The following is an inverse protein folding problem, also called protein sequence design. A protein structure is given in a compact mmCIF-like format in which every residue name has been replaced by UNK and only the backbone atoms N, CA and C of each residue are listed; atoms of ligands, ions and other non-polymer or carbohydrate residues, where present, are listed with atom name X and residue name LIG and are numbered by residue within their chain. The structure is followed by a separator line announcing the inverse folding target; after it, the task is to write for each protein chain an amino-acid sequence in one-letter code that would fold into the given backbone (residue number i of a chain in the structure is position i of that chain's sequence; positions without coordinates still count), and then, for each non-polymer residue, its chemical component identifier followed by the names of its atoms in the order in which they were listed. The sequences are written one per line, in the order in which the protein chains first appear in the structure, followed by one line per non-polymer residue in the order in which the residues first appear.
data_IF_258534039198
#
_entry.id   IF_258534039198
#
_cell.length_a   1.000
_cell.length_b   1.000
_cell.length_c   1.000
_cell.angle_alpha   90.00
_cell.angle_beta   90.00
_cell.angle_gamma   90.00
#
_symmetry.space_group_name_H-M   'P 1'
#
loop_
_entity.id
_entity.type
_entity.pdbx_description
1 polymer ?
#
# COMPACT_ATOMS: atom_id res chain seq x y z
N UNK A 1 -17.82 -8.13 9.13
CA UNK A 1 -17.71 -7.44 7.84
C UNK A 1 -17.28 -8.21 6.59
N UNK A 2 -18.58 -8.03 5.11
CA UNK A 2 -18.49 -8.53 4.11
C UNK A 2 -17.22 -8.86 3.70
N UNK A 3 -16.37 -9.77 3.53
CA UNK A 3 -14.76 -9.81 2.91
C UNK A 3 -15.11 -8.86 1.48
N UNK A 4 -15.71 -9.42 0.56
CA UNK A 4 -16.09 -9.17 -0.94
C UNK A 4 -16.20 -7.17 -0.58
N UNK A 5 -17.11 -6.75 0.33
CA UNK A 5 -17.34 -5.10 0.47
C UNK A 5 -15.74 -4.76 0.49
N UNK A 6 -15.25 -5.34 1.70
CA UNK A 6 -13.69 -4.93 1.62
C UNK A 6 -12.76 -4.39 0.54
N UNK A 7 -12.57 -5.33 -0.10
CA UNK A 7 -11.85 -5.90 -1.19
C UNK A 7 -12.40 -4.83 -2.10
N UNK A 8 -13.92 -4.89 -2.68
CA UNK A 8 -14.47 -3.55 -2.96
C UNK A 8 -14.50 -2.69 -2.75
N UNK A 9 -14.23 -1.86 -1.55
CA UNK A 9 -13.82 -0.87 -1.42
C UNK A 9 -12.38 0.05 -1.46
N UNK A 10 -11.67 -1.32 -1.26
CA UNK A 10 -9.84 -1.17 -1.50
C UNK A 10 -9.66 -1.10 -2.98
N UNK A 11 -10.09 -1.95 -3.62
CA UNK A 11 -10.03 -1.90 -5.09
C UNK A 11 -10.48 -0.57 -5.63
N UNK A 12 -11.43 -0.30 -5.23
CA UNK A 12 -11.97 1.32 -5.39
C UNK A 12 -10.93 2.32 -5.07
N UNK A 13 -10.62 2.45 -3.76
CA UNK A 13 -9.59 3.37 -3.50
C UNK A 13 -8.28 3.38 -4.47
N UNK A 14 -8.02 2.05 -4.04
CA UNK A 14 -6.30 1.89 -5.25
C UNK A 14 -6.79 2.66 -6.63
N UNK A 15 -8.03 2.54 -7.48
CA UNK A 15 -8.03 2.93 -8.72
C UNK A 15 -8.02 4.33 -8.87
N UNK A 16 -9.23 5.13 -7.71
CA UNK A 16 -9.05 6.47 -7.60
C UNK A 16 -7.81 7.16 -7.07
N UNK A 17 -6.96 6.08 -6.09
CA UNK A 17 -5.87 7.03 -5.77
C UNK A 17 -5.28 7.09 -7.25
N UNK A 18 -4.82 6.11 -7.80
CA UNK A 18 -3.84 6.08 -9.33
C UNK A 18 -4.07 6.68 -10.38
N UNK A 19 -5.51 6.89 -10.43
CA UNK A 19 -6.26 7.47 -11.21
C UNK A 19 -6.19 8.87 -11.27
N UNK A 20 -5.60 9.32 -9.66
CA UNK A 20 -5.82 10.80 -9.52
C UNK A 20 -4.36 11.21 -9.80
N UNK A 21 -3.46 10.30 -9.03
CA UNK A 21 -1.63 10.63 -9.80
C UNK A 21 -1.12 10.66 -11.50
N UNK A 22 -1.99 9.76 -12.12
CA UNK A 22 -2.43 10.01 -13.39
C UNK A 22 -2.65 11.25 -13.84
N UNK A 23 -4.14 11.48 -13.73
CA UNK A 23 -5.25 12.56 -14.06
C UNK A 23 -3.69 13.82 -13.72
N UNK A 24 -3.34 14.35 -12.58
CA UNK A 24 -2.05 15.47 -12.02
C UNK A 24 -1.02 15.03 -13.06
N UNK A 25 -0.39 14.32 -13.14
CA UNK A 25 1.15 14.20 -14.19
C UNK A 25 0.41 14.71 -15.62
N UNK A 26 -0.94 13.93 -16.26
CA UNK A 26 -1.43 14.59 -17.42
C UNK A 26 -1.44 15.47 -17.83
N UNK A 27 -1.97 16.13 -16.87
CA UNK A 27 -2.56 17.71 -16.70
C UNK A 27 -0.74 18.58 -16.75
N UNK A 28 0.01 18.27 -15.49
CA UNK A 28 1.18 18.76 -15.68
C UNK A 28 2.23 18.32 -16.46
N UNK A 29 2.33 17.55 -17.64
CA UNK A 29 2.88 17.32 -19.09
C UNK A 29 3.62 18.16 -19.74
N UNK A 30 3.54 19.67 -20.04
CA UNK A 30 4.33 20.63 -20.26
C UNK A 30 5.25 20.95 -19.32
N UNK A 31 5.50 21.28 -18.12
CA UNK A 31 6.08 21.66 -17.26
C UNK A 31 7.19 20.34 -16.71
N UNK A 32 8.37 20.55 -16.91
CA UNK A 32 9.27 19.25 -16.61
C UNK A 32 9.24 19.44 -15.08
N UNK A 33 10.13 20.46 -14.26
CA UNK A 33 9.88 20.39 -12.98
C UNK A 33 8.53 20.05 -11.99
N UNK A 34 7.34 20.44 -12.48
CA UNK A 34 5.94 19.98 -11.86
C UNK A 34 5.71 18.81 -12.66
N UNK A 35 6.50 18.29 -13.77
CA UNK A 35 6.38 16.44 -13.74
C UNK A 35 7.09 15.80 -12.85
N UNK A 36 8.46 16.77 -12.64
CA UNK A 36 9.45 16.49 -11.43
C UNK A 36 8.68 16.01 -10.00
N UNK A 37 7.99 17.49 -9.38
CA UNK A 37 7.39 17.28 -8.40
C UNK A 37 6.50 16.30 -8.30
N UNK A 38 5.56 16.20 -9.12
CA UNK A 38 4.49 15.21 -9.19
C UNK A 38 4.85 13.35 -9.02
N UNK A 39 5.73 13.12 -9.36
CA UNK A 39 6.32 11.87 -9.58
C UNK A 39 6.99 11.69 -8.56
N UNK A 40 7.96 12.38 -7.80
CA UNK A 40 8.81 12.04 -6.72
C UNK A 40 8.50 12.65 -5.12
N UNK A 41 7.23 13.37 -5.04
CA UNK A 41 6.98 13.91 -4.16
C UNK A 41 5.04 14.08 -3.79
N UNK A 42 4.31 14.52 -5.06
CA UNK A 42 3.26 14.58 -4.82
C UNK A 42 2.45 12.86 -4.65
N UNK A 43 2.69 11.96 -5.93
CA UNK A 43 2.80 10.90 -6.32
C UNK A 43 2.61 9.84 -5.15
N UNK A 44 4.21 9.64 -4.46
CA UNK A 44 4.41 9.23 -3.38
C UNK A 44 3.82 9.22 -1.95
N UNK A 45 2.95 10.77 -1.72
CA UNK A 45 2.11 11.33 -0.90
C UNK A 45 0.85 10.25 -0.97
N UNK A 46 0.19 10.63 -1.95
CA UNK A 46 -0.93 10.12 -2.49
C UNK A 46 -0.80 8.48 -2.12
N UNK A 47 -0.09 7.64 -2.55
CA UNK A 47 0.38 6.02 -2.35
C UNK A 47 -0.02 5.97 -1.14
N UNK A 48 1.45 6.93 -0.34
CA UNK A 48 0.99 6.20 1.35
C UNK A 48 -0.29 6.54 2.10
N UNK A 49 -1.32 7.70 1.52
CA UNK A 49 -2.64 7.81 1.91
C UNK A 49 -3.35 6.96 2.05
N UNK A 50 -3.40 6.38 0.50
CA UNK A 50 -3.82 5.44 -0.06
C UNK A 50 -3.94 4.47 0.36
N UNK A 51 -2.57 3.93 0.91
CA UNK A 51 -2.34 2.88 1.62
C UNK A 51 -2.41 2.99 2.97
N UNK A 52 -2.65 4.09 3.54
CA UNK A 52 -3.27 4.25 5.09
C UNK A 52 -4.68 3.89 5.33
N UNK A 53 -5.25 4.28 4.34
CA UNK A 53 -6.79 4.35 4.05
C UNK A 53 -7.23 2.72 3.33
N UNK A 54 -6.25 1.88 3.02
CA UNK A 54 -6.27 0.21 2.45
C UNK A 54 -6.28 -0.31 4.42
N UNK A 55 -4.77 0.27 4.92
CA UNK A 55 -4.48 -0.31 6.40
C UNK A 55 -5.70 -0.10 7.25
N UNK A 56 -6.50 0.96 6.94
CA UNK A 56 -7.69 1.27 7.88
C UNK A 56 -9.11 0.66 7.80
N UNK A 57 -9.01 -0.01 6.56
CA UNK A 57 -10.00 -0.87 5.81
C UNK A 57 -9.70 -2.18 6.50
N UNK A 58 -8.49 -2.84 6.33
CA UNK A 58 -8.09 -3.99 6.91
C UNK A 58 -7.90 -4.46 8.52
N UNK A 59 -7.94 -3.06 9.36
CA UNK A 59 -7.60 -2.43 10.85
C UNK A 59 -8.73 -3.39 11.74
N UNK A 60 -9.65 -3.51 11.48
CA UNK A 60 -10.64 -4.59 12.26
C UNK A 60 -10.86 -5.90 11.70
N UNK A 61 -9.85 -6.48 11.13
CA UNK A 61 -9.34 -8.14 10.77
C UNK A 61 -8.48 -8.27 12.16
N UNK A 62 -7.53 -7.25 12.32
CA UNK A 62 -6.50 -7.53 13.56
C UNK A 62 -7.30 -7.90 14.69
N UNK A 63 -7.98 -6.87 15.32
CA UNK A 63 -9.11 -6.71 16.28
C UNK A 63 -10.46 -6.68 16.12
N UNK A 64 -11.49 -7.36 16.88
CA UNK A 64 -12.65 -7.81 16.13
C UNK A 64 -13.57 -6.88 16.58
N UNK A 65 -13.56 -6.16 17.87
CA UNK A 65 -14.35 -4.77 18.50
C UNK A 65 -13.19 -3.76 17.90
N UNK A 66 -12.48 -3.96 17.23
CA UNK A 66 -12.12 -2.28 16.64
C UNK A 66 -12.65 -1.59 15.09
N UNK A 67 -12.84 -0.86 14.98
CA UNK A 67 -13.46 -0.05 13.99
C UNK A 67 -12.27 0.70 13.15
N UNK A 68 -12.63 0.94 11.63
CA UNK A 68 -11.81 1.78 11.10
C UNK A 68 -11.37 3.34 11.37
N UNK A 69 -12.43 3.38 12.04
CA UNK A 69 -12.40 5.10 13.03
C UNK A 69 -11.55 4.73 13.91
N UNK A 70 -11.09 3.68 14.37
CA UNK A 70 -10.44 3.57 15.84
C UNK A 70 -8.89 3.75 15.62
N UNK A 71 -8.77 3.42 14.44
CA UNK A 71 -7.58 3.05 13.28
C UNK A 71 -6.92 5.04 13.10
N UNK A 72 -7.75 5.51 12.62
CA UNK A 72 -7.58 6.91 12.82
C UNK A 72 -7.68 7.87 13.58
N UNK A 73 -8.59 7.45 14.82
CA UNK A 73 -8.37 7.95 16.41
C UNK A 73 -6.94 7.98 16.90
N UNK A 74 -6.55 6.34 16.77
CA UNK A 74 -5.25 6.22 17.27
C UNK A 74 -4.21 7.02 16.39
N UNK A 75 -4.27 7.57 15.03
CA UNK A 75 -2.88 8.23 14.37
C UNK A 75 -3.30 9.50 14.82
N UNK A 76 -4.31 9.75 14.85
CA UNK A 76 -4.92 11.30 15.34
C UNK A 76 -4.33 11.70 16.91
N UNK A 77 -4.94 11.19 17.97
CA UNK A 77 -4.41 10.61 19.10
C UNK A 77 -2.96 11.07 20.10
N UNK A 78 -2.10 10.12 18.91
CA UNK A 78 -0.96 10.70 19.18
C UNK A 78 0.41 11.15 18.68
N UNK A 79 -0.48 12.39 17.46
CA UNK A 79 0.19 12.83 17.17
C UNK A 79 1.16 12.34 15.76
N UNK A 80 1.08 10.67 15.82
CA UNK A 80 1.51 10.32 15.16
C UNK A 80 1.63 10.04 13.50
N UNK A 81 0.40 10.65 13.15
CA UNK A 81 -0.03 10.66 11.75
C UNK A 81 0.77 11.06 10.72
N UNK A 82 1.56 12.55 11.50
CA UNK A 82 2.75 13.20 10.33
C UNK A 82 3.84 12.13 10.49
N UNK A 83 4.39 11.32 11.59
CA UNK A 83 5.34 11.04 11.84
C UNK A 83 5.68 9.62 10.39
N UNK A 84 4.57 9.05 10.65
CA UNK A 84 3.79 7.55 10.29
C UNK A 84 4.25 7.81 9.01
N UNK A 85 3.63 9.37 8.05
CA UNK A 85 3.54 9.44 6.79
C UNK A 85 4.57 10.04 6.45
N UNK A 86 5.78 10.69 7.34
CA UNK A 86 7.29 10.86 6.84
C UNK A 86 8.20 10.17 6.95
N UNK A 87 7.80 8.96 8.03
CA UNK A 87 8.36 7.40 7.77
C UNK A 87 8.48 6.83 6.87
N UNK A 88 7.34 6.62 6.72
CA UNK A 88 6.77 5.80 5.44
C UNK A 88 7.10 6.56 4.30
N UNK A 89 7.48 7.85 3.73
CA UNK A 89 7.85 8.30 3.22
C UNK A 89 9.01 8.27 2.97
N UNK A 90 9.98 8.74 3.89
CA UNK A 90 11.46 8.07 3.85
C UNK A 90 11.61 6.75 3.43
N UNK A 91 11.14 5.57 3.91
CA UNK A 91 11.26 4.26 3.73
C UNK A 91 11.01 3.88 2.29
N UNK A 92 10.06 4.56 1.98
CA UNK A 92 9.50 4.35 0.66
C UNK A 92 10.81 5.07 -0.51
N UNK A 93 11.48 6.26 -0.19
CA UNK A 93 12.61 6.53 -0.61
C UNK A 93 14.12 5.97 -0.78
N UNK A 94 14.01 5.22 0.32
CA UNK A 94 15.17 4.43 1.35
C UNK A 94 15.26 3.20 -0.11
N UNK A 95 14.28 2.47 0.23
CA UNK A 95 13.46 1.05 -0.80
C UNK A 95 13.45 1.92 -2.13
N UNK A 96 13.70 2.84 -2.64
CA UNK A 96 14.14 2.95 -4.10
C UNK A 96 15.24 3.17 -4.30
N UNK A 97 16.20 3.20 -3.27
CA UNK A 97 17.91 3.12 -3.30
C UNK A 97 18.32 2.01 -3.16
N UNK A 98 17.65 0.58 -2.88
CA UNK A 98 17.79 -0.52 -2.91
C UNK A 98 17.79 -1.46 -3.98
N UNK A 99 18.62 -1.54 -4.52
CA UNK A 99 18.30 -2.38 -6.29
C UNK A 99 17.85 -3.43 -6.47
N UNK A 100 17.32 -4.44 -5.24
CA UNK A 100 16.82 -5.55 -5.23
C UNK A 100 15.42 -5.31 -4.39
N UNK A 101 14.64 -4.07 -4.06
CA UNK A 101 13.77 -4.08 -3.51
C UNK A 101 12.98 -2.61 -4.46
N UNK A 102 13.88 -2.04 -5.31
CA UNK A 102 13.07 -0.73 -5.84
C UNK A 102 12.31 -0.99 -6.69
N UNK A 103 11.73 -2.60 -7.16
CA UNK A 103 10.82 -2.90 -7.90
C UNK A 103 9.49 -2.63 -6.91
N UNK A 104 8.01 -2.20 -7.51
CA UNK A 104 6.96 -2.03 -7.38
C UNK A 104 6.06 -3.31 -6.27
N UNK A 105 6.92 -4.30 -6.68
CA UNK A 105 6.54 -5.61 -6.69
C UNK A 105 7.02 -5.94 -5.11
N UNK A 106 8.20 -5.22 -4.92
CA UNK A 106 8.58 -5.51 -3.23
C UNK A 106 8.24 -4.43 -2.38
N UNK A 107 8.52 -2.93 -2.97
CA UNK A 107 8.90 -2.15 -2.37
C UNK A 107 7.42 -1.82 -1.50
N UNK A 108 6.54 -1.78 -2.50
CA UNK A 108 5.04 -1.39 -1.93
C UNK A 108 4.54 -2.50 -1.05
N UNK A 109 4.33 -3.54 -0.89
CA UNK A 109 4.16 -4.04 -0.03
C UNK A 109 5.46 -4.62 1.41
N UNK A 110 6.22 -4.03 1.26
CA UNK A 110 7.16 -3.73 2.51
C UNK A 110 6.56 -2.35 3.18
N UNK A 111 6.25 -1.13 2.18
CA UNK A 111 6.00 -0.06 3.06
C UNK A 111 4.83 -0.45 3.32
N UNK A 112 3.70 -1.28 3.22
CA UNK A 112 2.16 -1.71 3.11
C UNK A 112 2.53 -2.55 4.46
N UNK A 113 3.45 -3.37 5.04
CA UNK A 113 3.77 -4.24 6.66
C UNK A 113 4.77 -3.19 7.20
N UNK A 114 5.33 -2.33 7.07
CA UNK A 114 5.65 -1.26 7.72
C UNK A 114 4.48 -0.19 8.42
N UNK A 115 3.38 0.15 7.41
CA UNK A 115 2.83 1.12 8.07
C UNK A 115 1.77 0.49 8.86
N UNK A 116 1.79 -1.51 8.80
CA UNK A 116 0.57 -1.79 9.74
C UNK A 116 1.45 -1.84 10.79
N UNK A 117 2.85 -2.21 10.70
CA UNK A 117 4.00 -2.43 12.08
C UNK A 117 3.86 -1.44 12.70
N UNK A 118 4.03 -0.02 12.17
CA UNK A 118 3.96 1.09 12.94
C UNK A 118 2.84 1.54 13.55
N UNK A 119 1.53 1.20 13.35
CA UNK A 119 0.43 1.44 14.03
C UNK A 119 0.52 0.63 15.05
N UNK A 120 0.87 -0.93 14.68
CA UNK A 120 0.74 -1.77 15.59
C UNK A 120 1.60 -1.63 16.94
N UNK A 121 2.69 -0.82 16.43
CA UNK A 121 3.89 -0.38 17.72
C UNK A 121 3.06 0.41 18.79
N UNK A 122 2.22 1.33 18.09
CA UNK A 122 2.14 2.76 18.93
C UNK A 122 0.80 2.21 19.86
N UNK A 123 0.32 1.03 19.33
CA UNK A 123 -1.18 0.93 20.37
C UNK A 123 -1.23 -0.17 20.80
N UNK A 124 0.08 -1.43 20.51
CA UNK A 124 -0.07 -2.74 21.66
C UNK A 124 1.39 -2.65 22.16
N UNK A 125 2.24 -2.42 21.51
CA UNK A 125 4.01 -2.84 21.98
C UNK A 125 3.59 -1.66 23.62
N UNK A 126 3.12 -1.13 24.04
CA UNK A 126 3.01 -0.30 25.25
C UNK A 126 2.17 -1.21 26.31
N UNK A 127 1.18 -2.31 25.66
CA UNK A 127 0.23 -2.79 26.61
C UNK A 127 0.73 -3.88 26.58
N UNK A 128 1.56 -4.62 25.97
CA UNK A 128 1.87 -5.96 25.82
C UNK A 128 3.65 -6.00 25.46
N UNK A 129 4.52 -6.39 26.57
CA UNK A 129 5.90 -6.08 26.36
C UNK A 129 6.49 -7.59 26.25
N UNK A 130 6.31 -8.00 25.45
CA UNK A 130 6.81 -9.05 24.51
C UNK A 130 6.20 -9.57 22.60
N UNK A 131 5.68 -8.40 21.67
CA UNK A 131 5.04 -8.89 20.82
C UNK A 131 6.19 -8.52 19.78
N UNK A 132 6.52 -9.24 18.93
CA UNK A 132 7.73 -9.14 18.32
C UNK A 132 7.13 -8.74 16.70
N UNK A 133 7.58 -7.77 16.46
CA UNK A 133 7.13 -6.85 14.98
C UNK A 133 7.58 -7.70 13.06
N UNK A 134 8.82 -8.65 13.79
CA UNK A 134 9.24 -9.47 12.92
C UNK A 134 8.53 -11.36 12.56
N UNK A 135 7.45 -11.10 11.15
CA UNK A 135 7.21 -12.11 11.12
C UNK A 135 8.04 -13.12 11.43
N UNK A 136 7.24 -14.42 11.47
CA UNK A 136 7.96 -15.45 11.51
C UNK A 136 8.14 -16.35 10.28
N UNK A 137 9.28 -17.33 9.96
CA UNK A 137 9.64 -17.80 8.64
C UNK A 137 8.87 -18.12 7.88
N UNK A 138 7.90 -19.30 8.47
CA UNK A 138 6.73 -19.63 7.45
C UNK A 138 6.19 -18.35 6.80
N UNK A 139 5.77 -17.19 8.03
CA UNK A 139 5.32 -16.07 7.19
C UNK A 139 5.65 -15.65 6.30
N UNK A 140 7.48 -15.34 6.65
CA UNK A 140 8.36 -14.80 5.54
C UNK A 140 7.77 -15.86 4.12
N UNK A 141 7.57 -16.92 3.86
CA UNK A 141 8.18 -17.50 3.05
C UNK A 141 6.68 -17.40 1.69
N UNK A 142 5.63 -17.34 2.38
CA UNK A 142 4.17 -16.44 2.52
C UNK A 142 4.14 -15.34 1.92
N UNK A 143 5.01 -14.37 2.37
CA UNK A 143 4.55 -13.18 2.01
C UNK A 143 5.31 -12.67 0.35
N UNK A 144 7.05 -13.87 0.40
CA UNK A 144 7.70 -13.85 -0.80
C UNK A 144 6.68 -14.41 -1.89
N UNK A 145 6.21 -15.80 -1.72
CA UNK A 145 5.32 -16.38 -2.52
C UNK A 145 4.03 -15.16 -3.06
N UNK A 146 3.66 -14.58 -2.63
CA UNK A 146 2.93 -14.27 -2.60
C UNK A 146 3.01 -12.49 -3.82
N UNK A 147 4.04 -12.07 -3.12
CA UNK A 147 4.99 -11.09 -4.07
C UNK A 147 5.08 -11.48 -5.28
N UNK A 148 6.20 -12.86 -5.14
CA UNK A 148 6.42 -13.46 -6.88
C UNK A 148 5.12 -13.67 -7.78
N UNK A 149 3.59 -14.12 -7.16
CA UNK A 149 2.28 -14.22 -7.43
C UNK A 149 2.11 -12.79 -8.56
N UNK A 150 2.42 -11.65 -7.24
CA UNK A 150 1.86 -10.77 -7.42
C UNK A 150 2.92 -10.06 -8.94
N UNK A 151 3.53 -10.51 -8.93
CA UNK A 151 4.87 -10.00 -10.32
C UNK A 151 4.00 -10.70 -11.25
N UNK A 152 3.76 -12.17 -11.57
CA UNK A 152 3.30 -13.12 -12.47
C UNK A 152 2.28 -12.32 -12.95
N UNK A 153 1.07 -12.24 -12.28
CA UNK A 153 0.37 -11.83 -12.43
C UNK A 153 -0.33 -9.81 -12.67
N UNK A 154 0.56 -9.76 -12.46
CA UNK A 154 0.85 -8.04 -13.24
C UNK A 154 1.13 -8.03 -14.34
N UNK A 155 2.45 -8.98 -14.77
CA UNK A 155 3.03 -9.15 -15.83
C UNK A 155 2.11 -9.30 -16.73
N UNK A 156 1.12 -10.12 -17.00
CA UNK A 156 0.36 -10.60 -17.68
C UNK A 156 -0.93 -10.40 -18.33
N UNK A 157 -1.48 -9.42 -16.74
CA UNK A 157 -2.52 -8.78 -16.87
C UNK A 157 -2.28 -7.35 -17.36
N UNK A 158 -1.06 -6.48 -16.87
CA UNK A 158 -0.94 -5.19 -17.62
C UNK A 158 -0.80 -5.08 -19.06
N UNK A 159 -0.04 -6.00 -19.62
CA UNK A 159 -0.57 -5.82 -21.19
C UNK A 159 -1.29 -5.47 -22.21
N UNK A 160 -2.54 -6.63 -21.68
CA UNK A 160 -4.19 -6.69 -22.21
C UNK A 160 -4.75 -5.34 -21.28
N UNK A 161 -4.66 -5.07 -20.45
CA UNK A 161 -5.70 -4.07 -20.12
C UNK A 161 -5.29 -2.07 -19.97
N UNK A 162 -3.79 -2.33 -20.25
CA UNK A 162 -3.25 -1.19 -20.30
C UNK A 162 -3.71 -0.76 -22.03
N UNK A 163 -3.75 -1.81 -23.15
CA UNK A 163 -4.45 -1.99 -24.74
C UNK A 163 -5.72 -1.36 -24.17
N UNK A 164 -6.34 -2.22 -23.39
CA UNK A 164 -7.90 -1.33 -23.00
C UNK A 164 -8.14 -0.06 -23.29
N UNK A 165 -6.96 0.28 -21.86
CA UNK A 165 -7.48 1.44 -21.10
C UNK A 165 -6.85 2.78 -22.28
N UNK A 166 -5.80 2.83 -23.08
CA UNK A 166 -5.87 3.37 -23.75
C UNK A 166 -6.26 3.57 -25.33
N UNK A 167 -7.23 2.48 -25.87
CA UNK A 167 -8.49 2.65 -26.74
C UNK A 167 -9.32 3.57 -25.93
N UNK A 168 -9.70 3.47 -24.93
CA UNK A 168 -10.85 3.78 -24.23
C UNK A 168 -10.91 5.24 -23.79
N UNK A 169 -9.49 5.52 -23.55
CA UNK A 169 -9.13 7.00 -22.82
C UNK A 169 -8.59 7.57 -23.68
N UNK A 170 -8.08 7.13 -24.79
CA UNK A 170 -6.81 7.84 -26.11
C UNK A 170 -5.92 8.59 -24.86
N UNK A 171 -5.22 7.71 -24.66
CA UNK A 171 -3.92 7.83 -23.63
C UNK A 171 -3.03 6.90 -24.67
N UNK A 172 -1.50 7.51 -24.51
CA UNK A 172 -0.74 6.74 -24.46
C UNK A 172 0.29 6.42 -23.64
N UNK A 173 1.03 4.99 -23.42
CA UNK A 173 1.67 4.72 -21.96
C UNK A 173 1.09 4.43 -21.22
N UNK A 174 0.39 4.02 -20.49
CA UNK A 174 -0.28 3.68 -19.71
C UNK A 174 -0.39 2.49 -18.85
N UNK A 175 0.50 1.62 -19.80
CA UNK A 175 0.81 0.27 -19.14
C UNK A 175 1.66 0.72 -17.70
N UNK A 176 2.83 1.72 -17.32
CA UNK A 176 3.53 2.15 -16.04
C UNK A 176 1.64 2.48 -14.84
N UNK A 177 1.42 2.81 -15.43
CA UNK A 177 0.06 3.49 -14.37
C UNK A 177 -1.19 2.08 -14.27
N UNK A 178 -1.26 1.47 -15.06
CA UNK A 178 -1.92 0.36 -14.95
C UNK A 178 -1.34 -1.22 -14.17
N UNK A 179 0.28 -1.13 -14.59
CA UNK A 179 0.89 -1.99 -13.61
C UNK A 179 1.05 -1.71 -12.01
N UNK A 180 0.66 -0.31 -11.89
CA UNK A 180 1.10 0.15 -10.26
C UNK A 180 -0.34 -0.06 -9.63
N UNK A 181 -1.02 0.65 -10.21
CA UNK A 181 -2.53 0.15 -9.96
C UNK A 181 -2.94 -1.46 -9.45
N UNK A 182 -2.49 -2.47 -10.46
CA UNK A 182 -2.77 -3.87 -9.83
C UNK A 182 -1.48 -4.39 -9.18
N UNK A 183 -0.17 -4.04 -9.26
CA UNK A 183 0.48 -4.02 -8.28
C UNK A 183 -0.39 -3.88 -6.30
N UNK A 184 -0.71 -2.33 -6.55
CA UNK A 184 -1.63 -1.89 -5.17
C UNK A 184 -2.47 -2.94 -4.90
N UNK A 185 -3.72 -3.04 -5.92
CA UNK A 185 -4.34 -4.25 -5.32
C UNK A 185 -3.80 -5.69 -5.00
N UNK A 186 -2.59 -6.05 -5.84
CA UNK A 186 -1.95 -7.64 -5.25
C UNK A 186 -1.84 -7.32 -4.06
N UNK A 187 -1.32 -6.11 -3.30
CA UNK A 187 -0.66 -6.18 -2.09
C UNK A 187 -1.70 -6.38 -0.82
N UNK A 188 -2.92 -6.51 -1.15
CA UNK A 188 -4.06 -6.40 -0.31
C UNK A 188 -3.82 -8.25 0.48
N UNK A 189 -3.43 -8.89 -0.34
CA UNK A 189 -3.28 -10.60 0.52
C UNK A 189 -2.25 -10.31 1.48
N UNK A 190 -1.31 -9.54 1.11
CA UNK A 190 0.05 -9.64 1.63
C UNK A 190 -0.03 -8.75 3.07
N UNK A 191 -1.08 -7.25 2.91
CA UNK A 191 -0.84 -6.87 4.17
C UNK A 191 -2.56 -8.05 4.65
N UNK A 192 -3.35 -8.67 4.32
CA UNK A 192 -3.86 -9.28 5.11
C UNK A 192 -2.94 -10.89 5.75
N UNK A 193 -2.33 -11.28 5.26
CA UNK A 193 -1.13 -12.35 6.01
C UNK A 193 -0.38 -11.78 7.12
N UNK A 194 0.23 -10.49 6.78
CA UNK A 194 1.00 -9.54 7.55
C UNK A 194 -0.23 -9.47 9.40
N UNK A 195 -1.29 -8.94 8.70
CA UNK A 195 -2.47 -8.95 9.80
C UNK A 195 -2.47 -10.43 10.62
N UNK A 196 -2.27 -10.63 9.77
CA UNK A 196 -2.86 -12.55 10.39
C UNK A 196 -1.90 -13.15 11.71
N UNK A 197 -0.66 -12.73 11.22
CA UNK A 197 0.63 -13.42 11.88
C UNK A 197 0.36 -12.02 13.14
N UNK A 198 0.42 -10.56 12.88
CA UNK A 198 0.05 -9.65 14.24
C UNK A 198 -1.00 -10.22 15.43
N UNK A 199 -2.27 -10.20 14.66
CA UNK A 199 -3.38 -11.50 15.35
C UNK A 199 -2.67 -12.54 16.23
N UNK A 200 -2.64 -13.30 15.25
CA UNK A 200 -2.10 -14.56 16.33
C UNK A 200 -0.98 -14.33 17.65
N UNK A 201 -0.49 -13.33 17.52
CA UNK A 201 0.22 -12.76 19.01
C UNK A 201 -0.63 -11.98 19.76
N UNK A 202 -1.50 -11.98 19.41
CA UNK A 202 -2.67 -11.20 20.66
C UNK A 202 -3.72 -12.36 21.14
N UNK A 203 -3.58 -13.43 20.69
CA UNK A 203 -4.65 -14.64 20.89
C UNK A 203 -3.30 -15.19 22.24
#
# INVERSE_FOLDING_TARGET
MNLFLVVSITAGTVLLGTGLCFYLLYQAREVATTVWILEHIICPIIRILVLLVVVSQIYPVIDENSTSLDFWQALAQQNEFRDIVNILFVAGLLLAFLPLVSHPVFALPLQSTFSIALVFHGQYLQAMGGLTLIPSIATILKLIAYMALAYFVTRELSIPLSRWVDRRLVVEGSIRLVSDAIYMVLQIPVMLIYCGFLKAQLT
#
